data_IF_112177509106
#
_entry.id   IF_112177509106
#
_cell.length_a   1.000
_cell.length_b   1.000
_cell.length_c   1.000
_cell.angle_alpha   90.00
_cell.angle_beta   90.00
_cell.angle_gamma   90.00
#
_symmetry.space_group_name_H-M   'P 1'
#
loop_
_entity.id
_entity.type
_entity.pdbx_description
1 polymer ?
#
# COMPACT_ATOMS: atom_id res chain seq x y z
N UNK A 1 33.10 -27.21 -24.15
CA UNK A 1 31.61 -27.99 -24.84
C UNK A 1 30.72 -27.57 -23.49
N UNK A 2 30.03 -26.89 -23.93
CA UNK A 2 28.91 -26.44 -23.34
C UNK A 2 27.56 -27.17 -23.22
N UNK A 3 27.52 -27.42 -22.28
CA UNK A 3 25.85 -27.73 -21.30
C UNK A 3 25.45 -26.32 -21.23
N UNK A 4 24.33 -25.58 -21.88
CA UNK A 4 23.37 -24.77 -21.56
C UNK A 4 22.29 -25.63 -21.28
N UNK A 5 22.48 -26.78 -19.35
CA UNK A 5 21.40 -26.89 -18.85
C UNK A 5 20.21 -26.21 -18.79
N UNK A 6 19.45 -26.04 -19.92
CA UNK A 6 17.85 -25.51 -19.64
C UNK A 6 17.18 -26.21 -19.14
N UNK A 7 17.48 -25.01 -17.09
CA UNK A 7 16.75 -25.51 -16.37
C UNK A 7 14.87 -25.49 -16.69
N UNK A 8 14.65 -27.09 -16.70
CA UNK A 8 13.43 -27.24 -17.11
C UNK A 8 12.15 -26.39 -15.55
N UNK A 9 11.37 -25.66 -16.19
CA UNK A 9 10.46 -24.96 -15.06
C UNK A 9 10.11 -25.98 -14.00
N UNK A 10 9.55 -25.65 -12.71
CA UNK A 10 8.96 -27.08 -12.03
C UNK A 10 7.64 -26.33 -12.41
N UNK A 11 6.60 -26.28 -13.12
CA UNK A 11 5.24 -26.34 -13.08
C UNK A 11 4.88 -27.09 -12.97
N UNK A 12 3.65 -26.91 -11.96
CA UNK A 12 2.45 -28.03 -11.65
C UNK A 12 1.11 -27.63 -11.72
N UNK A 13 0.28 -28.35 -12.32
CA UNK A 13 -0.64 -27.96 -13.05
C UNK A 13 -2.19 -28.96 -12.04
N UNK A 14 -3.02 -28.46 -11.11
CA UNK A 14 -4.26 -29.86 -10.59
C UNK A 14 -5.26 -29.26 -10.86
N UNK A 15 -6.29 -30.25 -10.91
CA UNK A 15 -7.86 -29.87 -10.43
C UNK A 15 -7.92 -30.19 -8.98
N UNK A 16 -8.32 -29.16 -8.58
CA UNK A 16 -8.14 -28.98 -6.81
C UNK A 16 -9.65 -29.27 -6.25
N UNK A 17 -9.97 -30.46 -5.99
CA UNK A 17 -11.99 -30.10 -5.27
C UNK A 17 -11.91 -29.87 -4.00
N UNK A 18 -12.13 -28.45 -4.27
CA UNK A 18 -12.91 -26.81 -3.31
C UNK A 18 -14.30 -26.57 -3.97
N UNK A 19 -15.02 -26.55 -2.26
CA UNK A 19 -16.17 -25.43 -2.88
C UNK A 19 -15.74 -24.07 -3.09
N UNK A 20 -16.07 -23.66 -4.65
CA UNK A 20 -16.11 -22.65 -5.18
C UNK A 20 -16.26 -21.16 -3.90
N UNK A 21 -15.68 -19.87 -3.92
CA UNK A 21 -16.02 -19.11 -2.61
C UNK A 21 -17.09 -18.96 -2.63
N UNK A 22 -17.81 -18.39 -3.82
CA UNK A 22 -19.06 -17.81 -4.00
C UNK A 22 -19.84 -18.96 -3.32
N UNK A 23 -20.01 -20.07 -3.30
CA UNK A 23 -20.64 -21.14 -2.54
C UNK A 23 -20.60 -21.33 -0.72
N UNK A 24 -19.13 -21.10 -0.76
CA UNK A 24 -19.12 -20.68 0.91
C UNK A 24 -20.01 -19.95 2.10
N UNK A 25 -20.68 -20.62 2.17
CA UNK A 25 -21.79 -20.08 3.58
C UNK A 25 -21.40 -18.77 4.34
N UNK A 26 -19.81 -18.65 4.61
CA UNK A 26 -19.01 -17.61 5.13
C UNK A 26 -18.09 -16.91 4.28
N UNK A 27 -17.80 -15.84 4.10
CA UNK A 27 -16.40 -15.50 3.46
C UNK A 27 -16.44 -13.83 4.20
N UNK A 28 -14.84 -13.53 4.70
CA UNK A 28 -14.75 -11.86 4.60
C UNK A 28 -13.00 -11.65 4.16
N UNK A 29 -13.58 -10.37 3.36
CA UNK A 29 -12.48 -9.41 2.98
C UNK A 29 -12.51 -8.60 3.74
N UNK A 30 -11.56 -8.03 3.70
CA UNK A 30 -10.79 -6.47 4.09
C UNK A 30 -9.75 -5.78 3.35
N UNK A 31 -10.04 -4.69 3.17
CA UNK A 31 -9.21 -3.75 2.16
C UNK A 31 -8.62 -2.44 3.02
N UNK A 32 -7.53 -2.23 3.24
CA UNK A 32 -7.39 -0.87 4.19
C UNK A 32 -6.66 0.15 3.18
N UNK A 33 -7.38 1.37 2.49
CA UNK A 33 -7.13 2.12 1.69
C UNK A 33 -6.11 3.04 2.13
N UNK A 34 -6.06 4.07 0.74
CA UNK A 34 -4.64 4.47 0.46
C UNK A 34 -4.45 5.35 1.94
N UNK A 35 -5.15 6.16 2.53
CA UNK A 35 -4.28 6.78 4.07
C UNK A 35 -3.97 6.05 5.36
N UNK A 36 -5.29 4.73 5.24
CA UNK A 36 -4.12 4.09 6.66
C UNK A 36 -2.75 3.90 7.08
N UNK A 37 -2.56 3.87 8.01
CA UNK A 37 -1.39 3.79 8.79
C UNK A 37 -0.36 2.91 7.48
N UNK A 38 -1.13 1.61 7.97
CA UNK A 38 -0.34 0.21 7.39
C UNK A 38 -0.03 0.04 5.59
N UNK A 39 -1.18 0.92 5.30
CA UNK A 39 -1.33 1.30 3.59
C UNK A 39 -0.18 2.30 3.24
N UNK A 40 0.19 3.31 3.71
CA UNK A 40 1.03 4.39 3.95
C UNK A 40 2.32 3.98 4.33
N UNK A 41 2.38 2.91 5.18
CA UNK A 41 3.79 2.01 5.09
C UNK A 41 4.29 1.67 4.21
N UNK A 42 3.38 0.80 3.37
CA UNK A 42 3.50 -0.02 1.91
C UNK A 42 4.19 0.54 1.11
N UNK A 43 2.96 1.79 0.53
CA UNK A 43 3.13 2.82 0.09
C UNK A 43 4.62 3.78 -0.18
N UNK A 44 4.84 3.81 1.18
CA UNK A 44 6.45 4.87 1.27
C UNK A 44 7.64 3.57 0.93
N UNK A 45 7.16 2.31 1.63
CA UNK A 45 8.47 1.43 1.39
C UNK A 45 8.63 1.26 -0.13
N UNK A 46 7.89 1.19 -0.75
CA UNK A 46 7.33 0.77 -3.05
C UNK A 46 8.30 2.23 -3.38
N UNK A 47 7.37 3.56 -2.66
CA UNK A 47 8.41 4.13 -3.26
C UNK A 47 9.18 4.94 -2.94
N UNK A 48 10.27 4.37 -1.80
CA UNK A 48 11.83 4.62 -1.43
C UNK A 48 12.14 3.61 -2.53
N UNK A 49 11.80 2.38 -2.52
CA UNK A 49 12.41 1.62 -3.78
C UNK A 49 12.17 1.69 -4.94
N UNK A 50 11.44 2.24 -5.35
CA UNK A 50 11.50 2.94 -7.17
C UNK A 50 12.70 4.34 -7.17
N UNK A 51 12.21 5.06 -6.21
CA UNK A 51 12.99 6.17 -5.94
C UNK A 51 14.90 5.83 -6.01
N UNK A 52 15.28 4.75 -5.31
CA UNK A 52 16.31 4.54 -5.04
C UNK A 52 16.70 3.26 -7.01
N UNK A 53 15.77 3.01 -7.35
CA UNK A 53 16.01 2.32 -8.52
C UNK A 53 16.26 3.66 -9.44
N UNK A 54 15.74 4.38 -9.68
CA UNK A 54 15.87 5.36 -10.34
C UNK A 54 17.30 6.28 -10.31
N UNK A 55 17.91 6.31 -9.26
CA UNK A 55 18.81 7.06 -8.54
C UNK A 55 20.17 6.08 -8.93
N UNK A 56 20.31 4.87 -8.74
CA UNK A 56 21.07 3.47 -9.41
C UNK A 56 21.29 3.31 -10.40
N UNK A 57 20.47 3.41 -11.22
CA UNK A 57 20.00 3.52 -12.85
C UNK A 57 21.20 5.12 -13.56
N UNK A 58 20.85 5.74 -12.98
CA UNK A 58 21.44 7.37 -13.06
C UNK A 58 22.15 7.32 -12.96
N UNK A 59 23.39 7.09 -11.78
CA UNK A 59 24.52 7.14 -11.39
C UNK A 59 25.64 6.20 -11.52
N UNK A 60 24.88 4.71 -11.44
CA UNK A 60 25.99 3.23 -11.82
C UNK A 60 25.13 2.73 -13.03
N UNK A 61 24.32 2.75 -13.91
CA UNK A 61 24.14 2.25 -15.06
C UNK A 61 23.21 1.19 -14.53
N UNK A 62 22.67 0.78 -13.31
CA UNK A 62 22.61 -0.51 -13.28
C UNK A 62 21.83 -0.01 -11.36
N UNK A 63 20.56 -1.06 -11.43
CA UNK A 63 20.03 -0.87 -10.05
C UNK A 63 21.11 -2.08 -8.77
N UNK A 64 21.21 -1.57 -8.19
CA UNK A 64 21.96 -2.34 -6.72
C UNK A 64 21.20 -2.70 -5.91
N UNK A 65 21.91 -3.64 -5.33
CA UNK A 65 21.14 -4.08 -3.84
C UNK A 65 20.36 -3.06 -2.85
N UNK A 66 19.33 -3.58 -2.79
CA UNK A 66 18.17 -2.70 -1.51
C UNK A 66 17.09 -3.41 -1.39
N UNK A 67 16.52 -3.10 -0.19
CA UNK A 67 15.02 -3.07 0.03
C UNK A 67 14.72 -2.61 1.20
N UNK A 68 13.79 -2.33 1.20
CA UNK A 68 13.37 -0.43 2.02
C UNK A 68 11.87 -0.96 2.62
N UNK A 69 11.24 -2.34 2.46
CA UNK A 69 10.32 -2.79 3.31
C UNK A 69 10.49 -3.29 4.65
N UNK A 70 10.63 -2.13 5.30
CA UNK A 70 10.73 -1.97 6.96
C UNK A 70 10.87 -0.41 7.48
N UNK A 71 9.55 0.26 7.16
CA UNK A 71 8.73 1.39 7.53
C UNK A 71 8.00 0.92 8.80
N UNK A 72 8.31 2.24 9.66
CA UNK A 72 7.46 2.11 10.97
C UNK A 72 6.94 3.68 10.81
N UNK A 73 5.82 3.25 10.99
CA UNK A 73 5.05 4.89 11.32
C UNK A 73 4.66 4.81 13.03
N UNK A 74 4.80 6.00 13.76
CA UNK A 74 4.22 6.01 14.99
C UNK A 74 3.44 7.04 14.66
N UNK A 75 2.32 6.86 15.77
CA UNK A 75 1.12 8.15 15.25
C UNK A 75 1.25 9.29 16.11
N UNK A 76 0.89 10.50 15.41
CA UNK A 76 1.39 11.75 16.17
C UNK A 76 0.38 11.41 17.01
N UNK A 77 -0.63 13.10 17.41
CA UNK A 77 -1.57 13.28 17.69
C UNK A 77 -2.06 14.50 17.56
N UNK A 78 -3.42 14.93 17.44
CA UNK A 78 -4.17 15.96 16.85
C UNK A 78 -5.20 16.42 18.24
N UNK A 79 -5.72 17.67 17.65
CA UNK A 79 -7.50 17.79 17.81
C UNK A 79 -8.00 18.59 17.38
N UNK A 80 -8.87 17.54 16.13
CA UNK A 80 -9.84 17.59 15.70
C UNK A 80 -11.02 18.73 16.19
N UNK A 81 -11.89 19.40 15.73
CA UNK A 81 -13.08 20.19 15.76
C UNK A 81 -13.52 20.53 14.77
N UNK A 82 -15.14 20.15 14.57
CA UNK A 82 -15.69 21.10 13.57
C UNK A 82 -15.44 22.77 12.89
N UNK A 83 -15.05 22.41 11.39
CA UNK A 83 -14.55 23.86 11.07
C UNK A 83 -13.21 23.95 11.03
N UNK A 84 -12.32 22.85 11.77
CA UNK A 84 -10.56 22.73 11.83
C UNK A 84 -10.24 21.83 12.75
N UNK A 85 -9.57 22.47 13.70
CA UNK A 85 -8.33 21.66 14.39
C UNK A 85 -6.98 22.02 13.99
N UNK A 86 -6.14 21.20 15.08
CA UNK A 86 -5.07 21.43 14.80
C UNK A 86 -4.12 19.81 15.00
N UNK A 87 -2.60 20.17 14.52
CA UNK A 87 -1.71 18.81 14.77
C UNK A 87 -1.01 19.52 15.87
N UNK A 88 -1.03 18.44 17.03
CA UNK A 88 -0.82 18.71 18.51
C UNK A 88 1.00 18.27 18.24
N UNK A 89 1.03 17.26 17.93
CA UNK A 89 2.32 16.30 17.72
C UNK A 89 2.44 15.93 16.14
N UNK A 90 3.51 15.74 15.53
CA UNK A 90 3.70 15.17 14.26
C UNK A 90 3.72 13.32 14.38
N UNK A 91 3.49 13.15 13.52
CA UNK A 91 3.83 11.55 12.83
C UNK A 91 5.27 11.43 12.46
N UNK A 92 6.07 10.49 12.96
CA UNK A 92 7.01 10.26 13.01
C UNK A 92 7.12 8.77 12.31
N UNK A 93 7.60 8.75 10.89
CA UNK A 93 8.19 7.61 10.52
C UNK A 93 9.52 7.59 10.11
N UNK A 94 9.75 5.94 10.65
CA UNK A 94 11.46 5.41 10.69
C UNK A 94 11.58 4.72 9.22
N UNK A 95 12.18 5.11 7.82
CA UNK A 95 12.28 4.27 7.05
C UNK A 95 13.87 3.52 7.46
N UNK A 96 13.71 2.12 7.40
CA UNK A 96 14.47 0.90 7.53
C UNK A 96 14.48 0.12 6.49
N UNK A 97 15.95 -0.67 6.62
CA UNK A 97 16.22 -1.86 5.46
C UNK A 97 17.34 -1.48 5.35
N UNK A 98 17.72 -1.76 3.79
CA UNK A 98 19.39 -2.10 3.28
C UNK A 98 19.02 -1.43 1.94
N UNK A 99 20.11 -0.53 2.07
CA UNK A 99 20.31 0.17 0.29
C UNK A 99 22.04 0.04 0.13
N UNK A 100 22.53 -0.38 -1.32
CA UNK A 100 24.24 0.29 -1.92
C UNK A 100 24.11 2.13 -1.43
N UNK A 101 25.16 2.05 -0.76
CA UNK A 101 25.59 3.84 -0.87
C UNK A 101 26.89 3.71 -1.43
N UNK A 102 27.34 2.82 -1.74
CA UNK A 102 29.00 3.35 -2.46
C UNK A 102 28.81 2.36 -3.72
N UNK A 103 29.27 2.92 -4.82
CA UNK A 103 29.59 1.73 -5.79
C UNK A 103 30.15 2.27 -6.91
N UNK A 104 31.84 1.83 -6.68
CA UNK A 104 32.83 1.91 -7.97
C UNK A 104 33.34 3.49 -7.19
N UNK A 105 33.54 3.84 -5.93
CA UNK A 105 34.02 5.18 -5.71
C UNK A 105 33.01 6.26 -5.82
N UNK A 106 31.48 5.76 -6.36
CA UNK A 106 30.83 6.54 -6.46
C UNK A 106 29.72 6.70 -5.11
N UNK A 107 29.62 7.82 -4.45
CA UNK A 107 28.47 8.07 -3.22
C UNK A 107 27.44 8.06 -3.37
N UNK A 108 26.28 7.31 -3.16
CA UNK A 108 24.66 7.31 -2.89
C UNK A 108 24.01 7.73 -2.24
N UNK A 109 23.22 9.02 -2.54
CA UNK A 109 22.70 10.19 -1.30
C UNK A 109 21.58 8.95 -0.70
N UNK A 110 21.30 7.93 -0.31
CA UNK A 110 20.55 7.04 0.13
C UNK A 110 19.19 7.80 0.70
N UNK A 111 20.00 8.41 1.99
CA UNK A 111 19.27 8.74 2.99
C UNK A 111 18.29 9.98 2.62
N UNK A 112 18.96 10.65 1.53
CA UNK A 112 17.94 11.82 0.74
C UNK A 112 17.31 11.75 0.17
N UNK A 113 17.47 10.90 -0.54
CA UNK A 113 16.92 9.83 -1.47
C UNK A 113 15.58 9.01 -0.82
N UNK A 114 15.51 8.40 0.06
CA UNK A 114 14.73 7.89 0.79
C UNK A 114 13.79 8.79 1.40
N UNK A 115 14.24 9.76 2.36
CA UNK A 115 13.29 10.80 3.01
C UNK A 115 12.25 11.57 1.88
N UNK A 116 13.09 12.25 0.26
CA UNK A 116 12.64 13.05 -0.48
C UNK A 116 11.53 12.11 -1.18
N UNK A 117 11.63 10.95 -1.55
CA UNK A 117 10.79 9.55 -1.84
C UNK A 117 9.14 9.45 -1.02
N UNK A 118 9.85 9.59 0.42
CA UNK A 118 8.39 9.10 1.29
C UNK A 118 7.76 10.47 1.54
N UNK A 119 8.13 11.68 1.87
CA UNK A 119 7.16 12.78 1.49
C UNK A 119 6.99 13.07 0.46
N UNK A 120 7.21 13.00 -0.83
CA UNK A 120 6.47 12.74 -2.15
C UNK A 120 5.44 11.84 -1.76
N UNK A 121 5.43 10.83 -1.37
CA UNK A 121 4.67 9.52 -1.55
C UNK A 121 3.53 10.42 -0.39
N UNK A 122 3.65 11.01 0.36
CA UNK A 122 2.81 11.55 1.32
C UNK A 122 1.85 12.63 0.80
N UNK A 123 2.34 13.29 0.21
CA UNK A 123 1.77 14.23 -0.24
C UNK A 123 0.61 13.79 -1.17
N UNK A 124 0.31 12.19 -1.56
CA UNK A 124 -1.10 12.09 -1.98
C UNK A 124 -2.51 12.10 -0.49
N UNK A 125 -1.71 12.28 0.54
CA UNK A 125 -3.03 12.40 1.42
C UNK A 125 -3.24 13.95 1.48
N UNK A 126 -3.99 14.50 0.86
CA UNK A 126 -4.57 15.94 0.50
C UNK A 126 -4.42 16.78 1.59
N UNK A 127 -4.81 16.50 3.07
CA UNK A 127 -5.29 17.46 3.70
C UNK A 127 -3.49 17.15 5.48
N UNK A 128 -2.88 16.70 4.82
CA UNK A 128 -1.78 16.37 5.83
C UNK A 128 -0.42 17.11 5.14
N UNK A 129 -0.37 18.28 5.87
CA UNK A 129 1.03 18.82 5.86
C UNK A 129 2.39 18.39 6.21
N UNK A 130 3.02 17.46 5.13
CA UNK A 130 4.24 16.76 4.99
C UNK A 130 5.34 17.70 5.98
N UNK A 131 5.08 18.84 5.65
CA UNK A 131 6.35 19.57 6.38
C UNK A 131 6.93 19.78 8.09
N UNK A 132 4.96 20.05 8.32
CA UNK A 132 4.79 20.61 9.80
C UNK A 132 4.17 19.34 10.51
N UNK A 133 3.39 18.15 9.73
CA UNK A 133 2.95 17.48 10.41
C UNK A 133 3.59 15.78 10.47
N UNK A 134 4.29 15.77 9.91
CA UNK A 134 5.56 14.31 9.85
C UNK A 134 6.90 14.51 9.76
N UNK A 135 7.42 13.95 10.71
CA UNK A 135 8.61 13.54 11.02
C UNK A 135 9.20 12.65 9.99
N UNK A 136 10.34 12.67 8.98
CA UNK A 136 10.96 11.25 8.40
C UNK A 136 11.81 11.26 9.08
N UNK A 137 12.80 10.19 9.32
CA UNK A 137 13.96 9.56 9.65
C UNK A 137 14.27 8.56 8.33
N UNK A 138 15.74 8.35 8.39
CA UNK A 138 16.25 7.51 7.52
C UNK A 138 16.95 6.50 8.66
N UNK A 139 17.08 5.27 8.22
CA UNK A 139 18.11 4.53 9.08
C UNK A 139 18.19 3.52 7.91
N UNK A 140 18.41 3.41 7.04
CA UNK A 140 18.88 2.18 5.76
C UNK A 140 20.55 1.96 5.90
N UNK A 141 20.37 0.82 6.35
CA UNK A 141 21.43 0.03 6.66
C UNK A 141 22.51 -0.10 5.26
N UNK A 142 24.28 -0.20 5.61
CA UNK A 142 24.53 -1.07 4.44
C UNK A 142 24.09 -2.31 4.02
N UNK A 143 23.70 -2.83 2.74
CA UNK A 143 24.03 -4.28 2.68
C UNK A 143 24.70 -5.17 3.55
N UNK A 144 24.03 -6.54 3.60
CA UNK A 144 25.40 -7.79 4.11
C UNK A 144 26.58 -8.12 2.93
N UNK A 145 27.53 -8.16 3.33
CA UNK A 145 28.29 -8.31 2.21
C UNK A 145 28.31 -9.79 1.56
N UNK A 146 27.67 -10.68 2.10
CA UNK A 146 26.87 -12.34 1.06
C UNK A 146 25.61 -11.70 0.50
N UNK A 147 25.04 -11.12 0.67
CA UNK A 147 23.57 -10.29 -0.52
C UNK A 147 24.37 -9.99 -1.28
N UNK A 148 25.44 -8.51 -1.18
CA UNK A 148 25.82 -7.98 -1.87
C UNK A 148 27.00 -9.03 -3.11
N UNK A 149 27.40 -10.14 -2.86
CA UNK A 149 28.37 -10.88 -3.36
C UNK A 149 26.95 -11.84 -4.34
N UNK A 150 25.72 -12.32 -3.41
CA UNK A 150 24.52 -13.09 -4.39
C UNK A 150 24.28 -11.96 -5.73
N UNK A 151 23.89 -10.58 -5.38
CA UNK A 151 24.01 -9.18 -6.35
C UNK A 151 25.03 -9.47 -7.25
N UNK A 152 26.29 -9.97 -7.00
CA UNK A 152 27.54 -9.23 -7.74
C UNK A 152 28.22 -10.58 -8.57
N UNK A 153 27.82 -12.25 -8.04
CA UNK A 153 27.56 -13.30 -8.91
C UNK A 153 27.71 -13.53 -10.35
N UNK A 154 26.48 -12.71 -10.73
CA UNK A 154 26.27 -12.23 -12.17
C UNK A 154 26.59 -11.57 -12.74
N UNK A 155 27.52 -10.36 -11.99
CA UNK A 155 28.54 -9.44 -12.56
C UNK A 155 30.07 -9.66 -12.92
N UNK A 156 30.12 -10.80 -12.63
CA UNK A 156 31.67 -10.94 -13.40
C UNK A 156 32.00 -11.24 -14.82
N UNK A 157 30.73 -11.01 -15.39
CA UNK A 157 31.35 -10.61 -17.06
C UNK A 157 31.13 -9.31 -17.25
N UNK A 158 31.56 -8.21 -16.79
CA UNK A 158 31.72 -7.20 -16.88
C UNK A 158 33.13 -6.78 -17.29
N UNK A 159 33.47 -7.04 -18.66
CA UNK A 159 34.46 -7.17 -19.80
C UNK A 159 33.88 -7.61 -21.03
N UNK A 160 32.60 -8.01 -21.22
CA UNK A 160 32.26 -8.41 -22.53
C UNK A 160 30.82 -7.30 -23.01
N UNK A 161 30.85 -6.48 -23.34
CA UNK A 161 29.75 -5.53 -24.45
C UNK A 161 28.51 -6.41 -24.67
N UNK A 162 28.36 -7.95 -24.74
CA UNK A 162 27.90 -9.04 -25.81
C UNK A 162 27.45 -10.04 -24.75
N UNK A 163 27.66 -9.54 -23.11
CA UNK A 163 26.75 -10.33 -22.12
C UNK A 163 25.20 -11.02 -22.30
N UNK A 164 24.30 -11.78 -22.59
CA UNK A 164 23.02 -11.46 -22.30
C UNK A 164 22.64 -11.16 -20.80
N UNK A 165 21.92 -10.54 -20.35
CA UNK A 165 21.79 -10.29 -19.09
C UNK A 165 21.08 -11.90 -18.64
N UNK A 166 21.97 -11.75 -17.84
CA UNK A 166 21.83 -12.95 -16.65
C UNK A 166 20.40 -13.37 -15.89
N UNK A 167 19.67 -14.05 -15.75
CA UNK A 167 18.20 -14.17 -14.75
C UNK A 167 19.06 -13.56 -13.50
N UNK A 168 18.19 -12.68 -12.74
CA UNK A 168 19.15 -12.86 -11.36
C UNK A 168 18.52 -14.02 -10.16
N UNK A 169 19.19 -13.99 -9.71
CA UNK A 169 19.33 -15.20 -8.73
C UNK A 169 17.66 -14.68 -7.76
N UNK A 170 17.48 -15.33 -7.02
CA UNK A 170 16.09 -15.15 -5.84
C UNK A 170 17.33 -14.78 -4.40
N UNK A 171 16.92 -13.39 -4.04
CA UNK A 171 18.05 -13.08 -2.53
C UNK A 171 17.56 -14.24 -1.52
N UNK A 172 16.21 -14.65 -1.45
CA UNK A 172 15.30 -15.41 -0.50
C UNK A 172 14.43 -16.79 -0.94
N UNK A 173 14.52 -17.51 0.46
CA UNK A 173 13.14 -18.57 -0.21
C UNK A 173 11.94 -18.31 -0.02
N UNK A 174 11.56 -17.44 -0.44
CA UNK A 174 9.56 -17.60 -0.52
C UNK A 174 9.21 -17.52 -1.55
N UNK A 175 7.70 -17.37 -1.36
CA UNK A 175 6.17 -17.89 -2.69
C UNK A 175 6.00 -16.90 -2.87
N UNK A 176 4.96 -16.63 -3.73
CA UNK A 176 3.65 -15.88 -3.92
C UNK A 176 2.42 -16.48 -4.42
N UNK A 177 1.28 -16.17 -3.79
CA UNK A 177 0.52 -16.75 -4.22
C UNK A 177 -0.76 -15.86 -4.98
N UNK A 178 -1.57 -15.73 -6.02
CA UNK A 178 -2.70 -15.34 -6.26
C UNK A 178 -3.56 -15.99 -7.18
N UNK A 179 -4.27 -15.71 -7.03
CA UNK A 179 -6.15 -16.16 -7.63
C UNK A 179 -7.06 -15.42 -8.39
N UNK A 180 -7.64 -15.68 -9.43
CA UNK A 180 -8.77 -15.13 -10.46
C UNK A 180 -9.25 -16.15 -10.74
N UNK A 181 -10.63 -15.64 -11.16
CA UNK A 181 -11.39 -14.12 -10.74
C UNK A 181 -11.19 -14.13 -9.11
N UNK A 182 -11.61 -12.91 -8.85
CA UNK A 182 -12.24 -12.14 -7.46
C UNK A 182 -13.56 -12.52 -7.61
N UNK A 183 -13.94 -12.86 -6.22
CA UNK A 183 -15.14 -13.30 -5.81
C UNK A 183 -15.81 -11.98 -6.00
N UNK A 184 -17.44 -11.99 -5.54
CA UNK A 184 -18.66 -10.76 -5.84
C UNK A 184 -17.76 -9.95 -4.80
N UNK A 185 -17.45 -10.53 -3.20
CA UNK A 185 -17.53 -10.00 -1.98
C UNK A 185 -16.24 -9.19 -1.89
N UNK A 186 -14.85 -9.88 -2.70
CA UNK A 186 -13.36 -9.45 -3.44
C UNK A 186 -14.09 -8.24 -4.01
N UNK A 187 -14.57 -8.06 -5.07
CA UNK A 187 -14.96 -7.30 -6.44
C UNK A 187 -15.49 -5.62 -5.48
N UNK A 188 -16.63 -6.07 -4.47
CA UNK A 188 -17.21 -5.46 -3.81
C UNK A 188 -16.26 -4.20 -2.95
N UNK A 189 -15.64 -5.06 -1.57
CA UNK A 189 -14.44 -4.55 -1.07
C UNK A 189 -13.56 -3.75 -1.67
N UNK A 190 -12.72 -4.61 -2.78
CA UNK A 190 -11.74 -3.31 -3.61
C UNK A 190 -12.68 -2.25 -4.43
N UNK A 191 -13.65 -2.03 -5.15
CA UNK A 191 -14.26 -1.30 -5.60
C UNK A 191 -15.26 0.03 -5.14
N UNK A 192 -15.64 -0.55 -3.71
CA UNK A 192 -16.14 0.62 -2.87
C UNK A 192 -14.83 1.82 -2.69
N UNK A 193 -13.54 1.05 -2.10
CA UNK A 193 -12.42 2.13 -1.86
C UNK A 193 -12.42 2.61 -2.62
N UNK A 194 -11.85 2.28 -4.32
CA UNK A 194 -11.65 2.94 -5.13
C UNK A 194 -12.53 3.89 -5.92
N UNK A 195 -13.61 3.36 -5.92
CA UNK A 195 -15.06 4.19 -6.13
C UNK A 195 -14.77 5.61 -5.36
N UNK A 196 -14.98 5.33 -3.97
CA UNK A 196 -15.10 6.54 -3.17
C UNK A 196 -13.95 7.50 -3.16
N UNK A 197 -12.96 6.86 -3.19
CA UNK A 197 -11.41 7.70 -3.31
C UNK A 197 -11.23 8.74 -4.70
N UNK A 198 -12.10 7.77 -6.06
CA UNK A 198 -11.93 8.24 -7.37
C UNK A 198 -12.74 9.28 -7.70
N UNK A 199 -14.34 8.84 -7.19
CA UNK A 199 -15.50 9.88 -7.74
C UNK A 199 -16.06 10.45 -6.40
N UNK A 200 -16.38 10.15 -5.67
CA UNK A 200 -17.06 10.35 -4.42
C UNK A 200 -16.16 11.66 -3.56
N UNK A 201 -14.85 11.04 -3.01
CA UNK A 201 -14.35 12.08 -2.17
C UNK A 201 -13.55 13.68 -3.28
N UNK A 202 -14.09 14.05 -4.32
CA UNK A 202 -13.95 14.70 -4.66
C UNK A 202 -15.35 15.84 -4.51
N UNK A 203 -16.31 15.29 -4.82
CA UNK A 203 -17.82 15.72 -4.58
C UNK A 203 -17.66 15.97 -3.23
N UNK A 204 -17.45 15.66 -2.12
CA UNK A 204 -17.66 15.61 -0.63
C UNK A 204 -16.44 15.61 -0.01
N UNK A 205 -15.77 16.86 -0.12
CA UNK A 205 -14.50 17.14 1.16
C UNK A 205 -14.12 16.44 2.16
N UNK A 206 -14.60 16.25 3.27
CA UNK A 206 -15.34 15.89 4.17
C UNK A 206 -14.37 14.85 4.03
N UNK A 207 -14.34 13.51 2.86
CA UNK A 207 -14.27 12.06 3.33
C UNK A 207 -12.40 12.50 2.93
N UNK A 208 -11.71 11.49 3.75
CA UNK A 208 -10.48 11.48 3.91
C UNK A 208 -9.75 10.35 3.20
N UNK A 209 -8.77 10.37 3.32
CA UNK A 209 -7.93 9.47 2.90
C UNK A 209 -7.62 7.70 3.37
N UNK A 210 -8.36 7.91 4.87
CA UNK A 210 -7.77 6.79 5.56
C UNK A 210 -9.31 5.85 5.90
N UNK A 211 -9.50 5.17 4.93
CA UNK A 211 -10.71 4.49 4.72
C UNK A 211 -10.63 2.64 4.89
N UNK A 212 -11.00 2.16 5.83
CA UNK A 212 -10.86 0.89 5.57
C UNK A 212 -12.28 0.18 5.71
N UNK A 213 -12.73 -0.90 4.60
CA UNK A 213 -13.52 -1.62 3.94
C UNK A 213 -13.64 -2.76 4.73
N UNK A 214 -14.23 -3.46 5.62
CA UNK A 214 -14.49 -4.60 5.85
C UNK A 214 -16.22 -5.23 5.18
N UNK A 215 -16.13 -6.63 4.72
CA UNK A 215 -17.13 -7.54 4.45
C UNK A 215 -17.17 -8.25 4.98
N UNK A 216 -18.54 -8.88 5.59
CA UNK A 216 -19.16 -10.56 5.95
C UNK A 216 -19.88 -10.79 5.04
N UNK A 217 -19.83 -11.71 4.26
CA UNK A 217 -20.92 -12.38 3.69
C UNK A 217 -21.15 -13.70 4.72
N UNK A 218 -22.73 -13.78 4.73
CA UNK A 218 -23.06 -15.10 5.25
C UNK A 218 -24.37 -15.19 4.28
N UNK A 219 -24.07 -16.42 3.43
CA UNK A 219 -24.98 -17.16 2.28
C UNK A 219 -25.57 -15.94 1.46
N UNK A 220 -26.44 -15.23 1.16
CA UNK A 220 -27.12 -14.59 0.75
C UNK A 220 -27.21 -12.63 1.12
N UNK A 221 -26.22 -12.65 2.19
CA UNK A 221 -26.33 -11.47 2.34
C UNK A 221 -25.34 -10.61 2.94
N UNK A 222 -24.70 -9.92 2.75
CA UNK A 222 -23.52 -8.81 2.87
C UNK A 222 -23.74 -7.67 4.28
N UNK A 223 -22.66 -7.70 4.92
CA UNK A 223 -22.34 -6.51 6.16
C UNK A 223 -21.57 -6.13 5.42
N UNK A 224 -21.24 -5.05 5.22
CA UNK A 224 -19.98 -3.98 4.67
C UNK A 224 -19.46 -2.57 6.08
N UNK A 225 -18.56 -2.88 6.42
CA UNK A 225 -18.37 -1.85 7.83
C UNK A 225 -17.48 -1.16 7.12
N UNK A 226 -17.60 -0.24 7.16
CA UNK A 226 -16.68 1.01 6.72
C UNK A 226 -15.98 1.95 7.96
N UNK A 227 -14.59 2.12 7.69
CA UNK A 227 -14.44 3.14 8.87
C UNK A 227 -13.87 3.85 7.79
N UNK A 228 -14.11 5.50 7.43
CA UNK A 228 -13.60 6.43 7.25
C UNK A 228 -13.41 7.38 8.12
N UNK A 229 -12.26 8.15 8.08
CA UNK A 229 -11.58 9.56 8.60
C UNK A 229 -11.70 10.86 7.80
N UNK A 230 -13.54 11.38 8.54
CA UNK A 230 -13.56 12.75 7.90
C UNK A 230 -13.00 13.73 8.16
N UNK A 231 -12.90 14.28 7.06
CA UNK A 231 -11.66 15.73 7.00
C UNK A 231 -12.35 16.60 8.08
N UNK A 232 -11.63 17.10 9.33
CA UNK A 232 -12.85 18.17 10.35
C UNK A 232 -13.34 19.20 9.70
N UNK A 233 -11.93 20.14 9.15
CA UNK A 233 -12.01 21.33 8.41
C UNK A 233 -13.36 21.81 7.38
N UNK A 234 -13.92 20.20 7.06
CA UNK A 234 -14.83 20.60 6.40
C UNK A 234 -16.15 19.78 6.76
N UNK A 235 -15.77 19.82 7.88
CA UNK A 235 -17.53 19.05 8.61
C UNK A 235 -17.74 20.29 9.65
N UNK A 236 -18.92 20.60 9.61
CA UNK A 236 -19.17 22.29 10.07
C UNK A 236 -19.75 22.04 11.79
N UNK A 237 -20.85 20.60 11.63
CA UNK A 237 -21.21 20.74 12.95
C UNK A 237 -21.58 18.74 12.96
N UNK A 238 -22.38 18.48 14.44
CA UNK A 238 -22.83 17.07 14.07
C UNK A 238 -23.89 17.11 13.18
N UNK A 239 -24.92 17.57 12.87
CA UNK A 239 -26.12 17.20 11.82
C UNK A 239 -25.36 17.39 10.33
N UNK A 240 -23.81 18.23 10.00
CA UNK A 240 -23.29 17.89 8.71
C UNK A 240 -22.55 16.42 9.00
N UNK A 241 -21.78 16.51 10.17
CA UNK A 241 -21.54 15.15 10.10
C UNK A 241 -22.17 14.01 9.81
N UNK A 242 -23.75 13.17 9.92
CA UNK A 242 -24.18 13.07 9.96
C UNK A 242 -24.92 13.26 8.73
N UNK A 243 -25.36 13.46 7.91
CA UNK A 243 -25.38 14.13 6.70
C UNK A 243 -24.82 13.45 5.45
N UNK A 244 -23.21 13.67 5.55
CA UNK A 244 -21.80 13.27 5.30
C UNK A 244 -21.94 11.91 5.48
N UNK A 245 -21.84 11.09 6.20
CA UNK A 245 -22.15 9.74 6.66
C UNK A 245 -23.58 9.30 5.72
N UNK A 246 -24.39 9.67 5.73
CA UNK A 246 -25.63 9.20 4.86
C UNK A 246 -25.17 9.25 3.62
N UNK A 247 -24.92 10.19 3.24
CA UNK A 247 -24.22 10.38 2.10
C UNK A 247 -23.55 9.57 1.16
N UNK A 248 -22.10 9.16 2.34
CA UNK A 248 -21.67 8.08 1.92
C UNK A 248 -22.10 6.61 2.37
N UNK A 249 -22.82 6.51 2.87
CA UNK A 249 -23.26 5.00 3.25
C UNK A 249 -24.70 4.66 1.33
N UNK A 250 -25.17 5.51 1.41
CA UNK A 250 -25.53 5.71 -0.11
C UNK A 250 -25.10 5.70 -0.89
N UNK A 251 -24.26 6.37 -1.26
CA UNK A 251 -22.84 5.98 -2.19
C UNK A 251 -22.48 4.40 -2.27
N UNK A 252 -21.82 4.01 -1.37
CA UNK A 252 -21.37 2.84 -1.09
C UNK A 252 -22.17 1.90 -1.11
N UNK A 253 -23.42 1.76 -1.20
CA UNK A 253 -24.67 0.58 -1.04
C UNK A 253 -24.55 0.82 -2.65
N UNK A 254 -24.92 1.95 -3.72
CA UNK A 254 -25.17 1.88 -5.20
C UNK A 254 -24.37 1.22 -5.65
N UNK A 255 -22.65 1.30 -5.04
CA UNK A 255 -21.58 0.77 -5.35
C UNK A 255 -21.82 -0.93 -5.60
N UNK A 256 -22.17 -1.29 -4.01
CA UNK A 256 -21.95 -2.72 -3.81
C UNK A 256 -22.83 -3.18 -4.55
N UNK A 257 -24.15 -2.99 -5.36
CA UNK A 257 -25.48 -3.48 -5.76
C UNK A 257 -24.76 -3.41 -6.84
N UNK A 258 -24.04 -2.93 -7.81
CA UNK A 258 -23.42 -3.28 -9.14
C UNK A 258 -22.69 -4.23 -9.21
N UNK A 259 -22.37 -4.77 -8.36
CA UNK A 259 -21.56 -6.32 -8.25
C UNK A 259 -22.47 -7.72 -7.61
N UNK A 260 -23.47 -7.35 -7.26
CA UNK A 260 -24.14 -8.51 -6.58
C UNK A 260 -25.61 -8.45 -6.71
N UNK A 261 -26.75 -9.29 -6.47
CA UNK A 261 -27.57 -9.74 -6.52
C UNK A 261 -27.88 -10.07 -4.52
N UNK A 262 -27.06 -9.79 -3.35
CA UNK A 262 -26.94 -10.23 -2.67
C UNK A 262 -27.46 -9.17 -1.93
N UNK A 263 -28.70 -9.82 -0.69
CA UNK A 263 -28.62 -7.91 0.26
C UNK A 263 -27.43 -7.57 0.99
N UNK A 264 -27.53 -6.16 0.55
CA UNK A 264 -26.30 -5.63 1.21
C UNK A 264 -26.41 -4.49 2.29
N UNK A 265 -25.89 -4.69 3.54
CA UNK A 265 -26.22 -4.28 5.14
C UNK A 265 -24.76 -3.19 4.67
N UNK A 266 -25.10 -1.90 4.89
CA UNK A 266 -23.44 -1.03 5.27
C UNK A 266 -24.06 0.04 6.11
N UNK A 267 -22.61 -0.11 6.99
CA UNK A 267 -22.32 0.32 8.48
C UNK A 267 -21.28 1.31 8.17
N UNK A 268 -21.58 2.27 8.44
CA UNK A 268 -20.13 3.72 8.18
C UNK A 268 -20.29 3.75 9.74
N UNK A 269 -18.43 4.00 10.38
CA UNK A 269 -18.19 4.72 11.53
C UNK A 269 -18.89 4.26 12.45
N UNK A 270 -18.62 2.73 12.56
CA UNK A 270 -19.62 1.86 13.95
C UNK A 270 -19.14 2.82 15.16
N UNK A 271 -18.20 3.28 15.45
CA UNK A 271 -17.24 3.42 16.60
C UNK A 271 -17.66 5.08 17.46
N UNK A 272 -18.69 5.46 16.32
CA UNK A 272 -18.99 6.96 16.85
C UNK A 272 -19.68 7.00 18.16
N UNK A 273 -19.69 7.34 19.10
CA UNK A 273 -20.21 7.62 19.82
C UNK A 273 -21.00 8.90 20.07
N UNK A 274 -22.48 9.16 19.94
CA UNK A 274 -22.96 10.54 19.74
C UNK A 274 -22.65 10.94 21.74
N UNK A 275 -22.35 12.32 21.63
CA UNK A 275 -22.23 12.96 22.93
C UNK A 275 -23.47 13.60 23.78
#
# INVERSE_FOLDING_TARGET
>A
MGMRDTMEKNIKVEFVSREPMEEQAIEIVERKGLGHPDSLCDGIADAVSVALCREYQEKCGVILHHNTDKVQLSAGRSHPCYGGGEVISPIYILLGGRATRVFQGEEIAVDTVAIRAAKEYLRNVRNLDVESHVIVDSKLGGGSSDLIEVFKGNRNEIGNETAEPSVPMANDTSFGVAHAPLSETESIVLNVEEKVMAEFRDQEKAIGEDMKVMALRERDRITLTVGDAFVSKYVDDYDHYIETKQRLREFITRVANDYTACDVNVLVNMADMPG
#
